data_IF_877083801508
#
_entry.id   IF_877083801508
#
_cell.length_a   1.000
_cell.length_b   1.000
_cell.length_c   1.000
_cell.angle_alpha   90.00
_cell.angle_beta   90.00
_cell.angle_gamma   90.00
#
_symmetry.space_group_name_H-M   'P 1'
#
loop_
_entity.id
_entity.type
_entity.pdbx_description
1 polymer ?
#
# COMPACT_ATOMS: atom_id res chain seq x y z
N UNK A 1 -18.94 10.33 6.20
CA UNK A 1 -17.90 10.59 4.42
C UNK A 1 -17.90 11.68 4.55
N UNK A 2 -16.95 12.76 4.12
CA UNK A 2 -16.53 13.40 3.29
C UNK A 2 -17.09 13.86 1.79
N UNK A 3 -16.88 14.69 1.49
CA UNK A 3 -17.42 14.76 -0.29
C UNK A 3 -15.88 14.20 -0.99
N UNK A 4 -16.39 14.00 -2.23
CA UNK A 4 -15.15 13.78 -3.00
C UNK A 4 -13.88 14.69 -3.27
N UNK A 5 -14.20 15.81 -2.63
CA UNK A 5 -12.91 17.01 -2.64
C UNK A 5 -12.18 16.70 -1.41
N UNK A 6 -12.60 16.39 -0.41
CA UNK A 6 -11.76 16.53 1.22
C UNK A 6 -10.68 15.69 0.61
N UNK A 7 -10.39 14.79 0.11
CA UNK A 7 -8.95 14.29 0.27
C UNK A 7 -7.90 14.81 -0.46
N UNK A 8 -8.17 15.62 -1.26
CA UNK A 8 -7.33 16.88 -2.05
C UNK A 8 -7.43 18.00 -1.46
N UNK A 9 -8.42 18.56 -0.62
CA UNK A 9 -8.36 19.71 -0.08
C UNK A 9 -7.52 19.58 1.28
N UNK A 10 -7.79 18.52 2.14
CA UNK A 10 -7.06 17.62 3.21
C UNK A 10 -4.99 17.96 2.54
N UNK A 11 -4.91 17.30 1.47
CA UNK A 11 -3.48 17.25 1.25
C UNK A 11 -2.49 18.44 1.08
N UNK A 12 -3.67 19.16 0.06
CA UNK A 12 -3.46 21.01 0.14
C UNK A 12 -2.62 21.74 1.25
N UNK A 13 -3.90 21.46 2.26
CA UNK A 13 -3.40 22.28 3.52
C UNK A 13 -2.42 21.49 4.20
N UNK A 14 -2.20 20.58 4.29
CA UNK A 14 -1.24 19.86 5.03
C UNK A 14 -0.17 20.15 4.59
N UNK A 15 -0.08 20.26 2.61
CA UNK A 15 1.27 20.48 2.23
C UNK A 15 1.76 22.02 2.54
N UNK A 16 0.75 23.03 2.37
CA UNK A 16 1.20 23.96 2.97
C UNK A 16 1.88 24.38 4.83
N UNK A 17 1.06 23.80 5.46
CA UNK A 17 1.60 23.59 6.70
C UNK A 17 2.76 22.91 6.88
N UNK A 18 3.03 22.12 6.11
CA UNK A 18 4.46 21.21 6.23
C UNK A 18 5.40 22.43 5.67
N UNK A 19 5.06 22.80 4.60
CA UNK A 19 6.34 24.02 3.80
C UNK A 19 6.59 25.05 4.92
N UNK A 20 5.74 25.42 5.83
CA UNK A 20 5.91 26.24 6.68
C UNK A 20 6.48 25.58 7.86
N UNK A 21 6.59 24.76 8.49
CA UNK A 21 7.22 24.08 9.50
C UNK A 21 8.83 23.91 9.15
N UNK A 22 8.90 23.35 7.63
CA UNK A 22 10.48 23.12 7.47
C UNK A 22 11.12 23.71 7.60
N UNK A 23 10.04 25.36 6.52
CA UNK A 23 10.67 26.72 6.94
C UNK A 23 11.27 27.08 7.57
N UNK A 24 10.43 27.27 8.39
CA UNK A 24 10.58 28.16 9.85
C UNK A 24 11.59 27.34 10.56
N UNK A 25 11.89 25.68 11.10
CA UNK A 25 12.47 25.04 11.81
C UNK A 25 13.71 25.47 11.29
N UNK A 26 14.99 25.32 12.88
CA UNK A 26 15.95 25.65 12.94
C UNK A 26 16.58 24.30 12.93
N UNK A 27 16.30 23.45 12.76
CA UNK A 27 17.09 22.25 12.56
C UNK A 27 16.14 21.37 11.25
N UNK A 28 16.07 20.74 10.72
CA UNK A 28 15.61 20.07 9.39
C UNK A 28 15.62 18.38 9.81
N UNK A 29 14.48 17.66 9.39
CA UNK A 29 14.96 16.31 9.21
C UNK A 29 15.69 15.97 8.02
N UNK A 30 16.49 15.03 7.90
CA UNK A 30 16.97 14.60 6.97
C UNK A 30 16.32 14.21 5.41
N UNK A 31 14.55 13.54 5.66
CA UNK A 31 13.88 13.33 4.72
C UNK A 31 11.98 13.74 5.67
N UNK A 32 11.14 13.75 5.20
CA UNK A 32 10.17 14.08 5.39
C UNK A 32 9.18 13.56 4.42
N UNK A 33 8.54 12.35 4.56
CA UNK A 33 8.06 11.45 3.82
C UNK A 33 5.85 12.04 4.29
N UNK A 34 5.27 12.29 3.80
CA UNK A 34 3.81 12.18 4.22
C UNK A 34 3.50 11.27 3.85
N UNK A 35 1.94 10.06 4.25
CA UNK A 35 1.01 9.23 3.41
C UNK A 35 -0.28 9.96 4.80
N UNK A 36 -0.94 10.77 3.56
CA UNK A 36 -2.38 11.21 4.50
C UNK A 36 -2.32 11.81 6.30
N UNK A 37 -2.19 11.19 7.10
CA UNK A 37 -2.09 11.38 8.64
C UNK A 37 -0.87 11.12 8.98
N UNK A 38 -0.01 9.98 8.79
CA UNK A 38 0.82 9.52 9.14
C UNK A 38 2.24 10.22 8.55
N UNK A 39 3.38 9.78 9.45
CA UNK A 39 4.26 10.72 8.22
C UNK A 39 5.74 9.90 9.07
N UNK A 40 6.61 9.77 7.82
CA UNK A 40 7.93 9.14 8.07
C UNK A 40 9.12 10.07 7.72
N UNK A 41 9.94 10.03 9.25
CA UNK A 41 11.16 11.23 9.25
C UNK A 41 12.51 10.32 9.84
N UNK A 42 13.45 11.38 8.38
CA UNK A 42 15.01 10.76 9.10
C UNK A 42 15.29 11.93 9.72
N UNK A 43 15.35 11.71 11.29
CA UNK A 43 16.46 12.71 12.23
C UNK A 43 17.63 12.25 12.51
N UNK A 44 18.68 13.26 11.96
CA UNK A 44 19.98 13.16 12.09
C UNK A 44 20.81 14.53 13.22
N UNK A 45 19.94 15.25 14.17
CA UNK A 45 20.35 15.63 15.20
C UNK A 45 20.07 15.30 16.02
N UNK A 46 20.46 15.57 17.19
CA UNK A 46 20.10 15.15 18.50
C UNK A 46 18.99 15.08 19.25
N UNK A 47 18.59 14.12 20.40
CA UNK A 47 17.09 14.21 20.85
C UNK A 47 16.47 14.89 21.46
N UNK A 48 17.40 16.30 22.05
CA UNK A 48 16.81 17.52 22.63
C UNK A 48 16.11 18.33 21.53
N UNK A 49 17.04 18.48 20.12
CA UNK A 49 16.66 18.77 18.84
C UNK A 49 15.72 18.49 18.39
N UNK A 50 15.30 16.92 18.72
CA UNK A 50 13.99 16.35 17.96
C UNK A 50 12.91 16.67 18.97
N UNK A 51 12.70 16.75 20.38
CA UNK A 51 11.55 17.38 21.31
C UNK A 51 11.44 19.16 20.74
N UNK A 52 12.59 20.35 20.54
CA UNK A 52 12.35 21.30 20.30
C UNK A 52 11.44 21.21 18.68
N UNK A 53 11.80 20.49 17.75
CA UNK A 53 11.32 20.46 16.48
C UNK A 53 9.56 19.97 16.70
N UNK A 54 9.37 18.72 16.86
CA UNK A 54 8.04 18.35 17.85
C UNK A 54 7.30 19.74 18.19
N UNK A 55 7.71 20.32 19.30
CA UNK A 55 7.34 21.46 20.01
C UNK A 55 6.76 22.59 18.92
N UNK A 56 8.00 22.52 18.41
CA UNK A 56 7.50 23.75 16.79
C UNK A 56 6.68 23.47 16.48
N UNK A 57 6.56 22.59 15.89
CA UNK A 57 5.45 21.48 14.89
C UNK A 57 3.93 21.62 15.48
N UNK A 58 4.03 21.35 16.84
CA UNK A 58 2.99 21.36 17.71
C UNK A 58 2.03 22.48 17.55
N UNK A 59 3.27 23.77 17.78
CA UNK A 59 2.82 25.01 17.80
C UNK A 59 2.21 26.09 16.54
N UNK A 60 2.57 25.56 15.22
CA UNK A 60 2.32 25.88 13.91
C UNK A 60 0.77 26.43 13.86
N UNK A 61 -0.15 25.21 14.12
CA UNK A 61 -1.52 25.15 14.24
C UNK A 61 -2.49 24.61 15.21
N UNK A 62 -3.66 25.31 15.65
CA UNK A 62 -3.94 25.21 17.10
C UNK A 62 -4.86 23.65 16.90
N UNK A 63 -5.19 23.42 15.87
CA UNK A 63 -6.03 22.47 15.44
C UNK A 63 -5.28 21.08 15.05
N UNK A 64 -4.04 20.94 14.59
CA UNK A 64 -3.22 19.85 14.21
C UNK A 64 -2.37 19.52 15.23
N UNK A 65 -1.98 18.26 15.58
CA UNK A 65 -1.37 17.96 16.82
C UNK A 65 -0.06 16.81 16.30
N UNK A 66 1.14 16.86 16.49
CA UNK A 66 1.90 15.70 16.28
C UNK A 66 2.17 14.73 16.99
N UNK A 67 2.14 13.73 17.04
CA UNK A 67 2.97 12.23 18.21
C UNK A 67 3.61 11.37 17.65
N UNK A 68 4.37 10.91 18.08
CA UNK A 68 6.06 10.67 17.23
C UNK A 68 5.90 9.35 18.21
N UNK A 69 6.55 8.70 17.28
CA UNK A 69 7.48 7.26 17.70
C UNK A 69 8.81 7.35 17.15
N UNK A 70 9.75 7.03 18.33
CA UNK A 70 11.48 6.68 17.86
C UNK A 70 11.81 6.00 17.85
N UNK A 71 12.84 5.15 17.40
CA UNK A 71 13.10 4.17 17.26
C UNK A 71 14.86 4.50 16.52
N UNK A 72 16.24 3.87 16.79
CA UNK A 72 17.42 3.97 16.36
C UNK A 72 17.10 2.72 15.51
N UNK A 73 16.52 1.39 16.10
CA UNK A 73 17.08 -0.35 15.39
C UNK A 73 15.87 -0.54 14.82
N UNK A 74 13.98 -0.21 14.77
CA UNK A 74 13.15 -0.80 14.19
C UNK A 74 12.27 0.22 14.55
N UNK A 75 11.58 0.22 12.90
CA UNK A 75 10.22 1.15 13.38
C UNK A 75 9.32 0.56 12.42
N UNK A 76 8.10 0.82 12.49
CA UNK A 76 6.82 0.16 11.44
C UNK A 76 6.15 1.72 11.10
N UNK A 77 6.09 1.79 9.95
CA UNK A 77 5.36 2.79 8.55
C UNK A 77 4.91 2.12 7.80
N UNK A 78 2.57 2.75 8.14
CA UNK A 78 2.54 1.69 7.15
C UNK A 78 2.04 0.34 7.36
N UNK A 79 2.68 -0.17 5.95
CA UNK A 79 2.42 -1.82 6.08
C UNK A 79 3.86 -2.34 5.72
N UNK A 80 4.77 -1.54 5.87
CA UNK A 80 6.19 -1.84 6.15
C UNK A 80 6.98 -1.64 7.46
N UNK A 81 7.77 -2.75 7.95
CA UNK A 81 8.65 -2.47 9.42
C UNK A 81 10.05 -2.75 8.66
N UNK A 82 10.82 -1.39 9.08
CA UNK A 82 12.22 -1.29 8.66
C UNK A 82 13.19 -1.56 9.94
N UNK A 83 14.41 -2.34 9.92
CA UNK A 83 15.13 -2.94 10.96
C UNK A 83 16.32 -2.13 10.48
N UNK A 84 17.11 -1.82 11.20
CA UNK A 84 18.58 -1.38 10.97
C UNK A 84 19.72 -2.27 11.99
N UNK A 85 20.40 -3.13 11.29
CA UNK A 85 21.19 -3.79 12.17
C UNK A 85 22.82 -3.49 11.44
N UNK A 86 23.91 -3.06 12.30
CA UNK A 86 25.11 -3.10 11.83
C UNK A 86 25.18 -2.37 10.49
N UNK A 87 24.68 -1.43 10.02
CA UNK A 87 24.49 0.02 8.92
C UNK A 87 23.78 -0.89 8.08
N UNK A 88 22.99 -1.94 8.04
CA UNK A 88 22.41 -2.85 7.38
C UNK A 88 20.80 -2.55 7.39
N UNK A 89 20.33 -1.72 5.98
CA UNK A 89 18.93 -1.31 6.35
C UNK A 89 17.95 -2.68 5.87
N UNK A 90 17.33 -3.30 6.68
CA UNK A 90 16.30 -4.35 5.96
C UNK A 90 14.77 -4.05 6.36
N UNK A 91 13.84 -4.57 4.76
CA UNK A 91 12.40 -4.00 5.55
C UNK A 91 11.35 -5.65 5.17
N UNK A 92 10.42 -5.83 5.98
CA UNK A 92 9.51 -6.74 6.43
C UNK A 92 8.12 -6.19 6.18
N UNK A 93 7.18 -6.84 6.21
CA UNK A 93 5.80 -6.70 5.78
C UNK A 93 5.03 -6.79 7.91
N UNK A 94 4.70 -5.00 7.76
CA UNK A 94 3.99 -5.39 9.02
C UNK A 94 2.43 -4.97 9.19
N UNK A 95 1.82 -6.33 9.91
CA UNK A 95 0.66 -6.49 10.14
C UNK A 95 0.07 -5.86 11.43
N UNK A 96 -0.21 -4.65 11.36
CA UNK A 96 -1.29 -4.96 13.07
C UNK A 96 -2.21 -5.97 13.72
N UNK A 97 -1.99 -5.84 14.91
CA UNK A 97 -2.25 -6.77 15.92
C UNK A 97 -3.50 -6.94 15.53
N UNK A 98 -4.64 -5.84 15.15
CA UNK A 98 -5.97 -6.18 15.10
C UNK A 98 -6.50 -6.61 13.55
N UNK A 99 -5.25 -6.83 12.73
CA UNK A 99 -5.44 -7.67 11.16
C UNK A 99 -6.09 -9.08 11.26
N UNK A 100 -7.17 -9.78 10.95
CA UNK A 100 -7.66 -10.82 11.00
C UNK A 100 -7.43 -11.52 9.79
N UNK A 101 -6.38 -10.91 8.63
CA UNK A 101 -6.17 -11.37 7.30
C UNK A 101 -7.75 -11.37 6.75
N UNK A 102 -8.70 -11.06 6.73
CA UNK A 102 -9.88 -11.52 6.10
C UNK A 102 -10.13 -11.28 4.64
N UNK A 103 -9.06 -12.12 3.69
CA UNK A 103 -9.23 -12.26 2.41
C UNK A 103 -10.36 -12.75 1.85
N UNK A 104 -10.95 -11.84 0.74
CA UNK A 104 -12.59 -12.27 0.21
C UNK A 104 -13.08 -13.63 -0.24
N UNK A 105 -13.62 -14.49 0.33
CA UNK A 105 -13.72 -16.02 0.17
C UNK A 105 -14.40 -15.99 -1.23
N UNK A 106 -13.49 -17.61 -1.59
CA UNK A 106 -13.75 -17.86 -2.67
C UNK A 106 -15.81 -18.41 -3.07
N UNK A 107 -15.95 -18.45 -1.70
CA UNK A 107 -17.67 -18.73 -1.71
C UNK A 107 -18.52 -17.58 -1.82
N UNK A 108 -17.88 -15.86 -1.95
CA UNK A 108 -18.56 -15.06 -2.12
C UNK A 108 -19.36 -14.51 -3.44
N UNK A 109 -20.31 -14.02 -3.58
CA UNK A 109 -20.94 -13.56 -5.00
C UNK A 109 -20.28 -12.53 -5.34
N UNK A 110 -18.88 -13.02 -6.42
CA UNK A 110 -17.89 -11.88 -6.65
C UNK A 110 -17.67 -13.13 -8.11
N UNK A 111 -17.27 -11.99 -9.29
CA UNK A 111 -16.38 -12.59 -10.32
C UNK A 111 -15.47 -13.36 -9.95
N UNK A 112 -15.46 -14.33 -10.17
CA UNK A 112 -14.20 -15.47 -10.78
C UNK A 112 -12.93 -14.64 -10.49
N UNK A 113 -12.56 -14.27 -11.46
CA UNK A 113 -11.11 -13.32 -11.54
C UNK A 113 -10.42 -12.23 -10.36
N UNK A 114 -11.93 -12.08 -9.43
CA UNK A 114 -11.62 -11.09 -7.89
C UNK A 114 -10.65 -11.79 -7.13
N UNK A 115 -11.37 -13.20 -6.53
CA UNK A 115 -10.64 -14.03 -5.72
C UNK A 115 -9.26 -14.79 -6.18
N UNK A 116 -9.54 -15.12 -7.80
CA UNK A 116 -8.38 -16.20 -8.78
C UNK A 116 -7.13 -15.18 -8.15
N UNK A 117 -7.14 -13.83 -8.28
CA UNK A 117 -6.32 -12.69 -8.31
C UNK A 117 -5.17 -11.98 -6.54
N UNK A 118 -6.26 -12.57 -5.83
CA UNK A 118 -5.43 -12.50 -4.28
C UNK A 118 -4.13 -13.21 -4.27
N UNK A 119 -4.22 -14.40 -4.45
CA UNK A 119 -3.37 -14.91 -4.05
C UNK A 119 -1.80 -14.40 -4.85
N UNK A 120 -1.91 -14.15 -6.18
CA UNK A 120 -0.81 -13.32 -6.99
C UNK A 120 -0.47 -11.86 -6.70
N UNK A 121 -1.43 -10.92 -6.08
CA UNK A 121 -1.17 -10.03 -5.69
C UNK A 121 -0.88 -9.35 -4.18
N UNK A 122 -1.11 -10.74 -3.50
CA UNK A 122 -0.83 -10.44 -2.06
C UNK A 122 0.50 -11.22 -2.07
N UNK A 123 1.02 -12.09 -2.65
CA UNK A 123 2.52 -12.72 -2.72
C UNK A 123 3.36 -11.38 -3.86
N UNK A 124 2.95 -10.56 -4.36
CA UNK A 124 3.52 -9.46 -5.12
C UNK A 124 3.87 -8.51 -3.86
N UNK A 125 2.77 -8.25 -3.24
CA UNK A 125 2.75 -7.06 -2.35
C UNK A 125 4.38 -7.40 -1.13
N UNK A 126 3.86 -8.89 -0.44
CA UNK A 126 4.90 -9.31 0.28
C UNK A 126 6.48 -9.08 -0.28
N UNK A 127 6.54 -9.92 -1.89
CA UNK A 127 7.75 -9.74 -2.25
C UNK A 127 8.42 -8.34 -2.57
N UNK A 128 7.25 -6.91 -2.94
CA UNK A 128 8.04 -5.88 -3.21
C UNK A 128 8.41 -5.50 -1.85
N UNK A 129 7.74 -5.72 -0.46
CA UNK A 129 8.10 -4.71 0.73
C UNK A 129 9.06 -5.58 1.74
N UNK A 130 9.24 -7.27 1.42
CA UNK A 130 10.08 -8.06 1.92
C UNK A 130 11.33 -8.01 1.59
N UNK A 131 12.60 -7.46 2.10
CA UNK A 131 13.73 -7.16 1.44
C UNK A 131 15.00 -8.37 1.57
N UNK A 132 14.65 -9.33 2.33
CA UNK A 132 15.44 -10.74 2.19
C UNK A 132 14.80 -11.81 1.59
N UNK A 133 15.95 -12.84 1.92
CA UNK A 133 14.88 -14.19 0.83
C UNK A 133 14.30 -14.60 1.79
N UNK A 134 14.84 -14.43 3.37
CA UNK A 134 14.35 -15.69 4.54
C UNK A 134 13.03 -14.88 5.25
N UNK A 135 12.81 -13.61 4.70
CA UNK A 135 11.61 -12.55 5.27
C UNK A 135 10.58 -13.26 4.10
N UNK A 136 11.02 -12.93 3.12
CA UNK A 136 10.05 -13.33 1.52
C UNK A 136 9.48 -14.64 2.12
N UNK A 137 10.47 -15.62 2.22
CA UNK A 137 9.68 -17.14 1.95
C UNK A 137 8.54 -17.59 3.77
N UNK A 138 9.29 -16.49 4.59
CA UNK A 138 8.17 -16.54 5.94
C UNK A 138 6.68 -15.99 5.79
N UNK A 139 6.49 -15.05 5.23
CA UNK A 139 5.50 -13.87 4.71
C UNK A 139 4.79 -14.43 3.56
N UNK A 140 5.61 -15.17 2.92
CA UNK A 140 4.78 -16.07 1.93
C UNK A 140 4.03 -17.39 2.49
N UNK A 141 4.84 -18.31 3.75
CA UNK A 141 4.29 -19.13 4.51
C UNK A 141 2.89 -18.88 5.30
N UNK A 142 2.80 -17.41 5.72
CA UNK A 142 1.66 -16.83 6.70
C UNK A 142 1.15 -16.79 5.79
N UNK A 143 0.70 -15.80 4.42
CA UNK A 143 0.35 -15.89 3.45
C UNK A 143 -0.71 -16.93 2.95
N UNK A 144 -0.06 -18.08 2.71
CA UNK A 144 -0.42 -19.35 2.61
C UNK A 144 -1.31 -19.77 3.51
N UNK A 145 -1.08 -19.79 4.94
CA UNK A 145 -1.85 -20.55 6.19
C UNK A 145 -3.20 -18.99 6.06
N UNK A 146 -2.94 -17.98 6.40
CA UNK A 146 -4.60 -17.28 5.90
C UNK A 146 -5.48 -17.54 4.47
N UNK A 147 -4.83 -17.40 3.47
CA UNK A 147 -5.53 -18.23 2.47
C UNK A 147 -6.20 -19.72 3.01
N UNK A 148 -5.58 -20.96 2.87
CA UNK A 148 -5.79 -21.94 3.29
C UNK A 148 -7.38 -21.76 4.32
N UNK A 149 -6.95 -21.18 5.39
CA UNK A 149 -7.78 -20.62 6.43
C UNK A 149 -9.25 -20.45 5.79
N UNK A 150 -9.14 -19.26 4.73
CA UNK A 150 -10.41 -18.64 4.28
C UNK A 150 -10.64 -19.60 3.19
N UNK A 151 -10.21 -20.76 2.62
CA UNK A 151 -10.67 -21.71 1.71
C UNK A 151 -10.56 -21.91 0.70
N UNK A 152 -9.35 -21.02 0.69
CA UNK A 152 -8.94 -20.95 -1.34
C UNK A 152 -7.61 -22.66 -1.53
N UNK A 153 -8.31 -23.06 -2.56
CA UNK A 153 -7.62 -24.09 -3.13
C UNK A 153 -6.19 -23.96 -3.49
N UNK A 154 -4.91 -25.35 -3.30
CA UNK A 154 -3.81 -25.00 -3.15
C UNK A 154 -3.48 -24.91 -4.51
N UNK A 155 -4.33 -25.46 -5.22
CA UNK A 155 -4.19 -24.58 -6.72
C UNK A 155 -3.76 -23.59 -7.38
N UNK A 156 -5.17 -23.14 -6.47
CA UNK A 156 -4.82 -21.41 -6.87
C UNK A 156 -4.19 -20.38 -6.27
N UNK A 157 -3.33 -20.84 -5.03
CA UNK A 157 -2.05 -20.31 -4.37
C UNK A 157 -1.39 -20.58 -4.94
N UNK A 158 -0.51 -21.80 -5.18
CA UNK A 158 0.40 -21.94 -6.23
C UNK A 158 0.42 -21.43 -7.30
N UNK A 159 -0.45 -21.25 -7.78
CA UNK A 159 -0.35 -20.38 -9.58
C UNK A 159 -0.14 -19.25 -9.20
N UNK A 160 -0.28 -18.26 -8.33
CA UNK A 160 -0.41 -17.05 -7.68
C UNK A 160 0.75 -16.69 -7.29
N UNK A 161 1.45 -17.63 -6.21
CA UNK A 161 2.95 -17.60 -5.99
C UNK A 161 3.50 -18.00 -6.95
N UNK A 162 3.77 -18.54 -8.46
CA UNK A 162 4.77 -19.37 -8.86
C UNK A 162 4.45 -17.75 -9.89
N UNK A 163 3.68 -17.32 -10.43
CA UNK A 163 3.50 -15.78 -10.99
C UNK A 163 4.26 -14.97 -10.47
N UNK A 164 3.83 -14.95 -9.43
CA UNK A 164 4.98 -13.75 -8.71
C UNK A 164 6.03 -14.03 -8.48
N UNK A 165 6.60 -15.52 -7.99
CA UNK A 165 8.36 -15.61 -8.29
C UNK A 165 9.01 -15.34 -9.36
N UNK A 166 8.42 -15.33 -10.66
CA UNK A 166 8.78 -15.15 -11.57
C UNK A 166 9.68 -13.81 -11.64
N UNK A 167 8.92 -12.52 -11.43
CA UNK A 167 8.80 -11.13 -11.18
C UNK A 167 10.08 -10.69 -10.37
N UNK A 168 11.24 -9.99 -11.01
CA UNK A 168 11.96 -9.58 -10.24
C UNK A 168 11.71 -8.33 -9.32
N UNK A 169 12.35 -8.19 -7.86
CA UNK A 169 12.25 -7.21 -6.90
C UNK A 169 11.92 -5.84 -7.21
N UNK A 170 13.48 -6.28 -8.23
CA UNK A 170 13.51 -4.49 -8.72
C UNK A 170 12.60 -3.95 -9.74
N UNK A 171 12.17 -4.76 -10.48
CA UNK A 171 11.02 -4.22 -11.42
C UNK A 171 9.60 -4.02 -10.76
N UNK A 172 9.48 -4.32 -9.56
CA UNK A 172 8.76 -3.84 -8.56
C UNK A 172 8.48 -2.77 -7.37
N UNK A 173 9.83 -1.95 -7.53
CA UNK A 173 10.27 -1.58 -6.99
C UNK A 173 10.28 0.41 -7.72
N UNK A 174 10.44 -0.43 -9.47
CA UNK A 174 10.39 1.13 -10.63
C UNK A 174 9.10 1.09 -10.55
N UNK A 175 8.70 3.10 -10.55
CA UNK A 175 8.08 3.72 -10.63
C UNK A 175 7.72 3.36 -12.55
N UNK A 176 6.52 2.94 -12.59
CA UNK A 176 5.61 2.70 -14.27
C UNK A 176 5.06 3.80 -14.21
N UNK A 177 4.70 4.92 -14.93
CA UNK A 177 4.11 5.60 -15.68
C UNK A 177 2.90 4.81 -16.06
N UNK A 178 2.08 5.78 -15.47
CA UNK A 178 0.29 4.94 -15.92
C UNK A 178 0.16 5.25 -17.28
N UNK A 179 0.11 4.27 -18.06
CA UNK A 179 -0.10 4.75 -20.07
C UNK A 179 -1.41 4.90 -19.94
N UNK A 180 -1.63 5.99 -20.28
CA UNK A 180 -3.23 6.73 -20.83
C UNK A 180 -4.10 5.98 -21.48
N UNK A 181 -5.20 5.20 -21.00
CA UNK A 181 -5.92 4.21 -21.98
C UNK A 181 -7.11 4.79 -22.23
N UNK A 182 -6.95 4.70 -23.47
CA UNK A 182 -8.09 5.56 -24.48
C UNK A 182 -9.35 4.54 -24.17
N UNK A 183 -9.34 3.50 -22.75
CA UNK A 183 -10.59 3.00 -23.15
C UNK A 183 -11.99 3.35 -22.15
N UNK A 184 -13.36 3.28 -22.72
CA UNK A 184 -14.29 3.57 -22.47
C UNK A 184 -14.84 2.66 -21.23
N UNK A 185 -15.24 3.03 -20.43
CA UNK A 185 -15.44 1.87 -19.08
C UNK A 185 -16.76 1.74 -19.04
N UNK A 186 -17.72 0.29 -19.21
CA UNK A 186 -18.55 0.26 -19.12
C UNK A 186 -18.81 -0.34 -17.71
N UNK A 187 -19.37 -0.14 -16.78
CA UNK A 187 -19.34 -0.26 -15.67
C UNK A 187 -20.90 -0.68 -15.08
N UNK A 188 -20.78 -2.27 -14.92
CA UNK A 188 -22.00 -2.65 -14.42
C UNK A 188 -21.96 -3.48 -13.37
N UNK A 189 -23.12 -3.25 -12.37
CA UNK A 189 -23.33 -3.88 -11.06
C UNK A 189 -23.32 -5.36 -11.81
N UNK A 190 -22.06 -6.25 -10.82
CA UNK A 190 -22.01 -7.57 -10.95
C UNK A 190 -23.39 -8.68 -10.53
N UNK A 191 -23.48 -9.71 -10.97
CA UNK A 191 -24.80 -10.58 -11.09
C UNK A 191 -23.90 -11.73 -11.75
N UNK A 192 -24.18 -12.88 -11.28
CA UNK A 192 -23.52 -14.02 -12.17
C UNK A 192 -24.23 -14.63 -12.98
N UNK A 193 -25.54 -14.11 -13.32
CA UNK A 193 -26.45 -14.33 -14.83
C UNK A 193 -25.47 -13.50 -15.90
N UNK A 194 -25.19 -12.30 -15.39
CA UNK A 194 -24.26 -11.41 -16.55
C UNK A 194 -23.05 -11.55 -16.93
N UNK A 195 -22.68 -13.15 -16.29
CA UNK A 195 -21.31 -13.20 -17.11
C UNK A 195 -21.53 -13.15 -18.47
N UNK A 196 -22.46 -14.42 -19.11
CA UNK A 196 -22.53 -13.98 -20.52
C UNK A 196 -23.13 -12.78 -21.50
N UNK A 197 -23.81 -11.64 -20.65
CA UNK A 197 -23.77 -10.63 -21.25
C UNK A 197 -21.89 -10.09 -21.72
N UNK A 198 -21.28 -10.12 -20.95
CA UNK A 198 -19.94 -9.66 -21.32
C UNK A 198 -19.74 -10.07 -22.96
N UNK A 199 -19.71 -11.17 -22.94
CA UNK A 199 -19.43 -11.53 -24.59
C UNK A 199 -20.58 -10.90 -25.42
N UNK A 200 -21.64 -10.91 -25.10
CA UNK A 200 -22.64 -10.04 -26.37
C UNK A 200 -22.41 -8.87 -26.64
N UNK A 201 -21.81 -8.27 -25.34
CA UNK A 201 -21.69 -6.51 -25.72
C UNK A 201 -20.47 -6.06 -26.07
N UNK A 202 -19.19 -6.60 -25.82
CA UNK A 202 -18.15 -6.64 -26.35
C UNK A 202 -18.26 -6.65 -28.18
N UNK A 203 -18.58 -7.63 -29.01
CA UNK A 203 -18.25 -7.59 -29.54
C UNK A 203 -19.84 -6.55 -30.59
N UNK A 204 -20.43 -6.25 -30.05
CA UNK A 204 -21.59 -4.83 -30.29
C UNK A 204 -21.00 -3.23 -30.31
N UNK A 205 -20.09 -3.58 -29.20
CA UNK A 205 -19.74 -1.88 -29.16
C UNK A 205 -18.90 -1.90 -29.88
N UNK A 206 -17.53 -2.90 -29.74
CA UNK A 206 -16.26 -3.04 -30.65
C UNK A 206 -16.56 -2.50 -32.03
N UNK A 207 -17.41 -3.17 -32.16
CA UNK A 207 -17.72 -3.00 -34.29
C UNK A 207 -18.34 -1.51 -34.38
N UNK A 208 -19.03 -0.89 -33.42
CA UNK A 208 -19.87 0.61 -33.57
C UNK A 208 -18.67 1.40 -33.36
N UNK A 209 -17.42 1.48 -32.98
CA UNK A 209 -16.42 2.48 -32.21
C UNK A 209 -15.34 2.67 -33.41
N UNK A 210 -15.57 1.23 -34.52
CA UNK A 210 -14.26 1.31 -35.49
C UNK A 210 -15.06 1.63 -36.78
N UNK A 211 -16.14 2.59 -36.79
CA UNK A 211 -16.95 3.24 -38.08
C UNK A 211 -16.78 4.94 -37.40
#
# INVERSE_FOLDING_TARGET
MGTKMTPSYANIFMGDLEERLLLSSLKQPLSWFRFIDDVDMKWTHGDKELDEFLEHANSIHPSIKFTHEVSKTKISFLDTTTTVKEGNMTTDLYSKPTDKHQYLSPSSCHPKHCFKSIPFSQAIRVKRICSTVETTKQRLGDLRHHLKRRGYNDKVIESGFSKASEINRKNLLEYKEKKINKRIPLVLTFHPFLEKISGIVRPIIGKKLKK
#
